data_IF_593798411503
#
_entry.id   IF_593798411503
#
_cell.length_a   1.000
_cell.length_b   1.000
_cell.length_c   1.000
_cell.angle_alpha   90.00
_cell.angle_beta   90.00
_cell.angle_gamma   90.00
#
_symmetry.space_group_name_H-M   'P 1'
#
loop_
_entity.id
_entity.type
_entity.pdbx_description
1 polymer ?
#
# COMPACT_ATOMS: atom_id res chain seq x y z
N UNK A 1 10.16 -12.06 -0.65
CA UNK A 1 8.21 -12.54 -0.30
C UNK A 1 7.70 -12.09 -1.68
N UNK A 2 6.88 -12.31 -2.26
CA UNK A 2 6.19 -11.95 -3.47
C UNK A 2 5.08 -11.68 -3.43
N UNK A 3 4.30 -10.35 -3.31
CA UNK A 3 2.99 -10.52 -3.51
C UNK A 3 2.24 -9.64 -4.51
N UNK A 4 1.07 -9.88 -4.97
CA UNK A 4 -0.03 -9.28 -5.93
C UNK A 4 -1.27 -9.13 -5.09
N UNK A 5 -1.38 -7.44 -5.08
CA UNK A 5 -2.03 -6.55 -4.43
C UNK A 5 -3.00 -5.61 -5.30
N UNK A 6 -4.18 -5.46 -4.80
CA UNK A 6 -4.97 -4.03 -5.72
C UNK A 6 -3.83 -2.91 -5.60
N UNK A 7 -4.19 -2.12 -6.71
CA UNK A 7 -3.74 -1.09 -7.09
C UNK A 7 -3.66 -0.01 -6.03
N UNK A 8 -2.60 0.22 -5.64
CA UNK A 8 -2.88 1.42 -4.22
C UNK A 8 -3.82 2.73 -4.73
N UNK A 9 -4.54 3.18 -3.87
CA UNK A 9 -5.38 4.61 -4.01
C UNK A 9 -4.29 5.46 -3.43
N UNK A 10 -5.02 7.32 -3.94
CA UNK A 10 -3.78 8.41 -3.46
C UNK A 10 -4.27 8.11 -1.84
N UNK A 11 -3.29 8.62 -1.01
CA UNK A 11 -3.29 9.10 -0.07
C UNK A 11 -4.40 9.85 0.17
N UNK A 12 -4.52 11.05 -0.52
CA UNK A 12 -5.77 11.91 -0.72
C UNK A 12 -7.49 11.24 -1.02
N UNK A 13 -7.71 9.75 -1.44
CA UNK A 13 -8.72 9.12 -1.21
C UNK A 13 -8.44 8.27 0.17
N UNK A 14 -7.35 8.19 0.70
CA UNK A 14 -7.01 7.04 1.81
C UNK A 14 -7.19 7.68 3.04
N UNK A 15 -7.39 9.47 3.43
CA UNK A 15 -7.66 10.08 4.31
C UNK A 15 -8.63 11.07 4.03
N UNK A 16 -9.42 11.12 5.15
CA UNK A 16 -10.74 12.55 5.16
C UNK A 16 -10.43 13.37 6.38
N UNK A 17 -10.72 14.55 6.34
CA UNK A 17 -10.84 15.66 7.27
C UNK A 17 -12.19 15.27 7.44
N UNK A 18 -12.54 14.95 9.16
CA UNK A 18 -14.19 15.39 9.56
C UNK A 18 -13.82 16.12 11.08
N UNK A 19 -14.49 17.90 10.63
CA UNK A 19 -14.42 18.61 11.92
C UNK A 19 -12.39 18.76 11.43
N UNK A 20 -11.72 18.49 12.85
CA UNK A 20 -10.40 18.59 13.49
C UNK A 20 -9.75 17.32 12.99
N UNK A 21 -10.65 16.24 12.99
CA UNK A 21 -9.77 15.23 12.75
C UNK A 21 -9.74 14.32 11.59
N UNK A 22 -8.58 13.46 11.52
CA UNK A 22 -8.01 13.17 10.02
C UNK A 22 -8.28 11.24 10.37
N UNK A 23 -9.12 10.93 9.46
CA UNK A 23 -9.86 9.26 9.54
C UNK A 23 -9.47 8.73 8.14
N UNK A 24 -9.71 7.15 8.56
CA UNK A 24 -9.17 6.46 7.06
C UNK A 24 -10.73 6.52 6.29
N UNK A 25 -10.97 7.37 4.93
CA UNK A 25 -12.26 6.91 4.54
C UNK A 25 -12.74 5.56 4.22
N UNK A 26 -13.92 5.14 3.97
CA UNK A 26 -14.67 4.68 3.38
C UNK A 26 -13.92 3.54 2.31
N UNK A 27 -13.07 4.09 1.84
CA UNK A 27 -11.98 3.63 0.49
C UNK A 27 -10.98 3.14 0.77
N UNK A 28 -10.26 4.11 1.74
CA UNK A 28 -9.19 3.35 2.57
C UNK A 28 -9.53 2.69 3.38
N UNK A 29 -10.40 2.34 4.31
CA UNK A 29 -10.60 1.56 5.03
C UNK A 29 -11.02 -0.37 3.88
N UNK A 30 -11.52 -0.22 3.03
CA UNK A 30 -12.24 -1.32 2.09
C UNK A 30 -10.53 -1.29 1.56
N UNK A 31 -9.65 -0.24 0.89
CA UNK A 31 -7.98 -1.03 0.34
C UNK A 31 -7.33 -1.64 1.45
N UNK A 32 -7.27 -1.13 2.73
CA UNK A 32 -6.81 -2.11 4.21
C UNK A 32 -7.13 -3.24 4.05
N UNK A 33 -8.44 -3.59 3.93
CA UNK A 33 -8.98 -4.45 4.32
C UNK A 33 -8.80 -6.06 3.29
N UNK A 34 -8.99 -5.45 2.02
CA UNK A 34 -7.99 -6.30 0.81
C UNK A 34 -6.99 -6.69 0.97
N UNK A 35 -5.79 -5.30 1.29
CA UNK A 35 -4.52 -5.67 1.48
C UNK A 35 -4.32 -7.18 2.83
N UNK A 36 -4.89 -6.35 4.01
CA UNK A 36 -5.17 -7.46 4.79
C UNK A 36 -5.35 -9.23 4.89
N UNK A 37 -6.49 -9.22 3.64
CA UNK A 37 -7.57 -10.19 3.60
C UNK A 37 -5.87 -11.19 2.78
N UNK A 38 -5.60 -10.60 2.05
CA UNK A 38 -4.30 -10.92 0.56
C UNK A 38 -3.20 -11.71 1.65
N UNK A 39 -2.89 -10.91 2.59
CA UNK A 39 -1.77 -11.25 3.44
C UNK A 39 -1.91 -12.33 4.30
N UNK A 40 -3.81 -12.55 5.01
CA UNK A 40 -3.98 -13.79 5.83
C UNK A 40 -4.36 -14.89 4.94
N UNK A 41 -4.25 -14.77 3.52
CA UNK A 41 -4.86 -16.00 2.94
C UNK A 41 -3.77 -16.43 2.09
N UNK A 42 -2.45 -15.88 2.39
CA UNK A 42 -0.92 -16.08 2.07
C UNK A 42 -0.38 -16.30 3.32
N UNK A 43 -1.06 -16.81 4.49
CA UNK A 43 -0.64 -16.88 6.05
C UNK A 43 0.59 -15.71 5.91
N UNK A 44 1.28 -14.22 6.13
CA UNK A 44 1.96 -13.52 5.97
C UNK A 44 2.32 -13.85 7.48
N UNK A 45 3.30 -13.92 7.86
CA UNK A 45 3.44 -13.54 9.37
C UNK A 45 4.80 -12.06 9.41
N UNK A 46 4.32 -11.29 10.03
CA UNK A 46 5.30 -10.09 9.93
C UNK A 46 6.76 -10.46 9.72
N UNK A 47 7.35 -9.85 9.03
CA UNK A 47 8.73 -9.83 8.61
C UNK A 47 9.25 -8.64 9.89
N UNK A 48 10.67 -9.35 10.17
CA UNK A 48 11.37 -8.17 11.42
C UNK A 48 13.09 -7.78 10.74
N UNK A 49 13.04 -7.07 11.03
CA UNK A 49 14.47 -6.46 11.03
C UNK A 49 14.96 -5.45 9.59
N UNK A 50 15.98 -5.10 9.03
CA UNK A 50 16.25 -4.24 7.93
C UNK A 50 15.00 -5.08 6.61
N UNK A 51 14.20 -4.56 6.02
CA UNK A 51 13.10 -4.59 4.61
C UNK A 51 14.21 -3.67 3.47
N UNK A 52 14.28 -5.03 2.16
CA UNK A 52 14.00 -4.57 1.01
C UNK A 52 13.42 -4.51 0.07
N UNK A 53 12.55 -3.25 -0.62
CA UNK A 53 11.24 -3.71 -1.21
C UNK A 53 11.48 -3.30 -2.58
N UNK A 54 11.05 -3.96 -3.42
CA UNK A 54 10.99 -3.53 -4.99
C UNK A 54 9.27 -3.85 -5.05
N UNK A 55 9.26 -2.80 -5.83
CA UNK A 55 7.20 -2.16 -6.40
C UNK A 55 7.37 -2.20 -7.87
N UNK A 56 6.55 -2.86 -8.54
CA UNK A 56 6.35 -2.61 -9.60
C UNK A 56 4.61 -1.96 -9.72
N UNK A 57 4.14 -1.11 -9.79
CA UNK A 57 3.04 -0.03 -10.27
C UNK A 57 2.17 -0.62 -11.78
N UNK A 58 1.26 -1.10 -11.88
CA UNK A 58 0.71 -1.68 -13.51
C UNK A 58 -0.58 -0.65 -12.88
N UNK A 59 -0.94 0.54 -13.65
CA UNK A 59 -2.10 1.47 -13.43
C UNK A 59 -3.48 1.08 -14.28
N UNK A 60 -4.81 0.97 -13.62
CA UNK A 60 -5.24 0.49 -14.17
C UNK A 60 -5.67 1.19 -15.61
N UNK A 61 -5.29 2.33 -15.51
CA UNK A 61 -5.48 3.84 -16.93
C UNK A 61 -4.25 4.49 -16.96
N UNK A 62 -3.96 5.44 -18.02
CA UNK A 62 -2.70 6.28 -18.55
C UNK A 62 -2.92 7.71 -17.26
N UNK A 63 -3.78 7.52 -16.62
CA UNK A 63 -4.06 8.88 -16.02
C UNK A 63 -2.92 9.14 -15.12
N UNK A 64 -2.37 10.09 -15.10
CA UNK A 64 -0.88 10.69 -14.26
C UNK A 64 -1.49 10.47 -13.04
N UNK A 65 -0.98 10.26 -12.33
CA UNK A 65 -0.36 9.96 -10.54
C UNK A 65 1.23 10.14 -10.40
N UNK A 66 1.08 10.37 -8.23
CA UNK A 66 2.53 10.66 -7.85
C UNK A 66 2.79 9.55 -7.50
N UNK A 67 4.02 9.19 -7.34
CA UNK A 67 4.82 7.75 -7.01
C UNK A 67 4.47 7.71 -5.50
N UNK A 68 4.93 8.57 -5.10
CA UNK A 68 5.29 8.64 -3.42
C UNK A 68 4.05 8.62 -2.57
N UNK A 69 2.99 9.05 -3.47
CA UNK A 69 1.75 8.93 -3.07
C UNK A 69 0.81 7.65 -2.59
N UNK A 70 1.41 7.02 -3.90
CA UNK A 70 0.44 5.55 -3.96
C UNK A 70 1.48 4.75 -3.11
N UNK A 71 2.85 5.06 -3.03
CA UNK A 71 3.43 3.93 -2.29
C UNK A 71 3.58 4.29 -0.71
N UNK A 72 2.99 5.73 -0.12
CA UNK A 72 2.45 5.99 1.34
C UNK A 72 1.22 4.87 1.52
N UNK A 73 0.13 4.99 1.05
CA UNK A 73 -0.66 3.84 1.32
C UNK A 73 -0.78 2.83 0.81
N UNK A 74 0.25 2.11 0.10
CA UNK A 74 0.54 0.80 0.35
C UNK A 74 1.39 0.51 1.48
N UNK A 75 2.21 1.51 1.82
CA UNK A 75 3.03 0.82 3.22
C UNK A 75 1.98 1.12 4.56
N UNK A 76 1.25 1.67 4.57
CA UNK A 76 0.27 2.24 6.27
C UNK A 76 -0.76 0.80 5.53
N UNK A 77 -0.91 0.44 4.76
CA UNK A 77 -1.75 -1.19 4.07
C UNK A 77 -1.34 -2.01 4.47
N UNK A 78 0.06 -2.40 4.23
CA UNK A 78 0.92 -3.43 4.59
C UNK A 78 1.24 -3.40 6.18
N UNK A 79 2.18 -2.28 6.23
CA UNK A 79 1.91 -2.44 7.98
C UNK A 79 0.28 -2.59 8.64
N UNK A 80 -0.51 -2.06 8.75
CA UNK A 80 -2.01 -2.59 9.29
C UNK A 80 -1.94 -4.15 8.91
N UNK A 81 -2.06 -4.48 7.51
CA UNK A 81 -1.95 -6.06 7.05
C UNK A 81 -1.07 -6.49 8.09
N UNK A 82 0.25 -6.53 8.71
CA UNK A 82 0.82 -7.04 9.43
C UNK A 82 1.98 -7.69 8.57
N UNK A 83 2.38 -7.29 7.38
CA UNK A 83 3.29 -7.56 6.38
C UNK A 83 4.57 -7.32 6.91
N UNK A 84 4.75 -6.37 7.80
CA UNK A 84 5.78 -6.19 8.40
C UNK A 84 5.38 -5.18 10.17
N UNK A 85 6.33 -4.86 10.85
CA UNK A 85 5.80 -4.32 12.04
C UNK A 85 6.13 -3.00 12.06
N UNK A 86 6.49 -2.36 11.24
CA UNK A 86 6.63 -0.79 10.84
C UNK A 86 7.84 -0.20 9.65
N UNK A 87 7.04 0.61 8.89
CA UNK A 87 7.90 1.00 7.65
C UNK A 87 9.36 1.78 7.93
N UNK A 88 9.80 1.94 8.99
CA UNK A 88 10.78 2.46 9.59
C UNK A 88 12.17 0.96 9.00
N UNK A 89 11.57 -0.25 9.28
CA UNK A 89 12.46 -1.56 8.73
C UNK A 89 12.84 -1.47 7.61
N UNK A 90 12.09 -0.35 6.33
CA UNK A 90 12.69 -0.17 4.86
C UNK A 90 13.46 0.35 4.61
N UNK A 91 14.67 -0.05 4.81
CA UNK A 91 16.13 0.80 4.60
C UNK A 91 16.28 0.31 3.05
N UNK A 92 15.61 0.09 2.25
CA UNK A 92 16.07 0.16 0.78
C UNK A 92 14.50 0.35 -0.02
N UNK A 93 14.19 0.87 -0.98
CA UNK A 93 13.18 1.03 -1.63
C UNK A 93 13.81 0.90 -2.96
N UNK A 94 12.61 0.45 -3.94
CA UNK A 94 12.93 0.67 -5.56
C UNK A 94 11.07 0.39 -5.99
N UNK A 95 10.53 1.45 -6.62
CA UNK A 95 9.32 1.36 -7.09
C UNK A 95 9.65 2.00 -8.86
N UNK A 96 9.07 1.64 -9.67
CA UNK A 96 8.46 2.01 -11.06
C UNK A 96 7.24 1.93 -11.69
N UNK A 97 6.59 3.23 -11.92
CA UNK A 97 5.72 2.87 -12.92
C UNK A 97 5.80 1.88 -14.11
N UNK A 98 4.83 1.26 -14.47
CA UNK A 98 4.86 0.41 -15.49
C UNK A 98 3.69 0.65 -16.12
N UNK A 99 3.63 0.12 -17.42
CA UNK A 99 2.29 -0.11 -18.76
C UNK A 99 1.00 -0.54 -17.81
N UNK A 100 0.02 0.34 -18.02
CA UNK A 100 -1.30 -0.10 -17.60
C UNK A 100 -1.54 -1.32 -18.41
N UNK A 101 -2.25 -2.23 -17.12
CA UNK A 101 -2.84 -3.65 -17.27
C UNK A 101 -4.36 -3.31 -17.76
N UNK A 102 -4.76 -3.64 -19.46
CA UNK A 102 -5.85 -3.66 -19.90
C UNK A 102 -7.40 -4.07 -19.68
#
# INVERSE_FOLDING_TARGET
MELRLPNPISTNRLYRSVGHRVLISREGRAYREAVAAILARLRVRPLTGDLSIEIDIHPPTRRSYDLDNRLKCLFDSLEHGGAFLNDSQIVRLSARKCPPVA
#
